data_IF_509965058232
#
_entry.id   IF_509965058232
#
_cell.length_a   1.000
_cell.length_b   1.000
_cell.length_c   1.000
_cell.angle_alpha   90.00
_cell.angle_beta   90.00
_cell.angle_gamma   90.00
#
_symmetry.space_group_name_H-M   'P 1'
#
loop_
_entity.id
_entity.type
_entity.pdbx_description
1 polymer ?
#
# COMPACT_ATOMS: atom_id res chain seq x y z
N UNK A 1 17.52 -7.31 14.82
CA UNK A 1 16.02 -8.13 14.85
C UNK A 1 15.76 -7.70 13.43
N UNK A 2 15.17 -8.44 13.04
CA UNK A 2 14.80 -8.12 10.93
C UNK A 2 13.65 -8.21 10.89
N UNK A 3 13.28 -6.97 10.10
CA UNK A 3 11.81 -6.59 10.08
C UNK A 3 11.26 -7.20 8.59
N UNK A 4 10.83 -8.40 8.63
CA UNK A 4 10.50 -8.73 7.30
C UNK A 4 9.65 -7.33 6.74
N UNK A 5 8.98 -6.98 6.91
CA UNK A 5 8.29 -6.34 6.45
C UNK A 5 8.47 -4.78 5.97
N UNK A 6 8.50 -4.14 4.96
CA UNK A 6 9.07 -2.59 5.11
C UNK A 6 7.83 -1.61 4.68
N UNK A 7 8.34 -0.73 4.36
CA UNK A 7 6.91 0.41 4.47
C UNK A 7 6.92 0.80 3.14
N UNK A 8 6.22 1.10 2.17
CA UNK A 8 5.87 1.98 1.07
C UNK A 8 5.13 3.17 1.63
N UNK A 9 5.97 4.44 0.68
CA UNK A 9 4.80 5.00 0.20
C UNK A 9 4.15 5.22 -1.19
N UNK A 10 2.83 5.14 -1.24
CA UNK A 10 2.01 4.59 -2.39
C UNK A 10 0.71 5.29 -2.85
N UNK A 11 0.82 6.01 -3.85
CA UNK A 11 0.24 7.24 -4.35
C UNK A 11 -1.61 6.50 -4.65
N UNK A 12 -2.39 6.79 -4.50
CA UNK A 12 -4.22 6.01 -4.99
C UNK A 12 -3.46 6.05 -6.61
N UNK A 13 -3.99 5.10 -7.47
CA UNK A 13 -4.21 5.46 -8.78
C UNK A 13 -5.21 5.97 -9.39
N UNK A 14 -6.20 6.84 -8.42
CA UNK A 14 -7.23 7.50 -9.43
C UNK A 14 -7.23 9.00 -8.57
N UNK A 15 -6.16 9.16 -7.70
CA UNK A 15 -6.41 10.61 -7.40
C UNK A 15 -4.63 11.29 -6.28
N UNK A 16 -4.26 11.98 -5.50
CA UNK A 16 -3.18 12.19 -5.31
C UNK A 16 -3.16 11.73 -4.20
N UNK A 17 -4.05 10.96 -3.55
CA UNK A 17 -4.18 10.80 -1.78
C UNK A 17 -2.79 9.83 -2.04
N UNK A 18 -1.74 9.87 -1.09
CA UNK A 18 -0.91 8.64 -0.56
C UNK A 18 -0.80 8.17 0.86
N UNK A 19 -0.80 7.41 0.77
CA UNK A 19 -0.55 6.79 2.13
C UNK A 19 0.07 5.66 2.46
N UNK A 20 0.57 5.70 3.65
CA UNK A 20 1.92 4.52 3.56
C UNK A 20 1.52 3.28 4.44
N UNK A 21 2.27 2.13 3.96
CA UNK A 21 0.97 0.49 3.78
C UNK A 21 2.40 -0.04 4.27
N UNK A 22 2.46 -1.16 4.43
CA UNK A 22 3.32 -2.01 5.04
C UNK A 22 3.13 -3.01 3.34
N UNK A 23 4.03 -3.82 3.25
CA UNK A 23 4.34 -4.52 2.18
C UNK A 23 3.65 -6.17 2.30
N UNK A 24 3.97 -6.36 3.70
CA UNK A 24 2.93 -7.32 3.93
C UNK A 24 1.62 -7.15 4.72
N UNK A 25 0.67 -6.17 4.55
CA UNK A 25 -0.27 -5.66 5.07
C UNK A 25 -1.62 -7.06 4.61
N UNK A 26 -2.09 -6.91 5.78
CA UNK A 26 -3.34 -7.98 5.90
C UNK A 26 -4.99 -7.37 6.09
N UNK A 27 -4.85 -6.37 5.59
CA UNK A 27 -6.35 -5.40 5.35
C UNK A 27 -6.06 -4.99 3.98
N UNK A 28 -7.29 -4.81 3.45
CA UNK A 28 -7.41 -3.46 2.07
C UNK A 28 -7.21 -2.22 2.37
N UNK A 29 -6.66 -1.61 1.68
CA UNK A 29 -6.24 -0.36 2.22
C UNK A 29 -6.92 -0.07 0.57
N UNK A 30 -7.63 1.63 1.06
CA UNK A 30 -8.77 2.01 -0.42
C UNK A 30 -8.22 3.80 0.22
N UNK A 31 -8.84 4.16 -1.40
CA UNK A 31 -8.86 5.72 -1.00
C UNK A 31 -9.27 6.45 -0.50
N UNK A 32 -9.52 6.92 0.65
CA UNK A 32 -10.94 7.57 1.01
C UNK A 32 -11.45 8.65 0.22
N UNK A 33 -11.23 8.99 -0.75
CA UNK A 33 -12.00 10.66 -2.08
C UNK A 33 -12.56 9.71 -2.71
N UNK A 34 -12.20 8.30 -3.55
CA UNK A 34 -12.70 8.05 -4.51
C UNK A 34 -12.79 6.84 -4.29
N UNK A 35 -12.29 5.75 -3.02
CA UNK A 35 -12.86 4.34 -3.24
C UNK A 35 -12.11 3.44 -3.79
N UNK A 36 -11.20 3.70 -4.36
CA UNK A 36 -10.67 2.88 -5.28
C UNK A 36 -9.31 2.03 -4.08
N UNK A 37 -9.25 0.80 -5.00
CA UNK A 37 -8.46 0.00 -3.74
C UNK A 37 -7.07 -0.04 -4.01
N UNK A 38 -6.23 0.58 -3.34
CA UNK A 38 -5.08 1.08 -3.36
C UNK A 38 -3.90 -0.29 -2.95
N UNK A 39 -4.46 -1.35 -2.52
CA UNK A 39 -3.39 -2.46 -1.90
C UNK A 39 -4.50 -3.46 -1.36
N UNK A 40 -3.83 -4.66 -1.83
CA UNK A 40 -4.83 -5.97 -1.13
C UNK A 40 -3.86 -7.23 -0.63
N UNK A 41 -4.59 -7.81 0.24
CA UNK A 41 -3.58 -8.40 0.76
C UNK A 41 -3.60 -9.70 0.08
N UNK A 42 -2.77 -10.71 -0.32
CA UNK A 42 -2.76 -11.83 -0.80
C UNK A 42 -1.89 -13.41 -0.15
N UNK A 43 -2.18 -13.16 1.02
CA UNK A 43 -1.29 -13.90 2.17
C UNK A 43 0.07 -14.16 1.77
N UNK A 44 0.54 -13.49 1.08
CA UNK A 44 1.88 -13.15 1.63
C UNK A 44 2.06 -11.78 1.46
N UNK A 45 3.01 -10.96 0.20
CA UNK A 45 3.34 -9.34 0.19
C UNK A 45 2.15 -8.93 -0.42
N UNK A 46 1.39 -7.85 -0.01
CA UNK A 46 0.30 -7.19 -0.82
C UNK A 46 0.60 -6.82 -2.00
N UNK A 47 -0.43 -6.86 -2.55
CA UNK A 47 -0.67 -6.66 -4.26
C UNK A 47 -0.93 -5.47 -4.18
N UNK A 48 0.04 -3.96 -4.47
CA UNK A 48 -0.34 -2.68 -4.98
C UNK A 48 -0.61 -2.14 -5.84
N UNK A 49 -1.71 -1.69 -5.96
CA UNK A 49 -2.44 -1.25 -7.36
C UNK A 49 -2.44 0.04 -7.65
N UNK A 50 -1.84 0.88 -6.54
CA UNK A 50 -1.51 2.46 -7.20
C UNK A 50 0.15 2.76 -7.04
N UNK A 51 0.52 3.62 -7.20
CA UNK A 51 1.85 3.53 -7.62
C UNK A 51 2.86 3.97 -6.18
N UNK A 52 4.12 2.91 -6.19
CA UNK A 52 4.71 2.68 -5.25
C UNK A 52 5.80 4.32 -5.52
N UNK A 53 5.64 4.98 -5.11
CA UNK A 53 6.67 6.05 -4.90
C UNK A 53 7.64 6.59 -4.00
N UNK A 54 7.77 5.39 -2.95
CA UNK A 54 8.98 5.27 -2.48
C UNK A 54 8.68 4.45 -1.39
N UNK A 55 10.53 3.75 -1.18
CA UNK A 55 10.44 2.67 -0.29
C UNK A 55 11.00 2.71 0.95
N UNK A 56 10.31 3.06 2.07
CA UNK A 56 10.57 3.45 3.29
C UNK A 56 11.31 2.03 4.39
N UNK A 57 12.00 1.97 5.18
CA UNK A 57 12.35 0.87 5.55
C UNK A 57 12.08 1.06 7.18
#
# INVERSE_FOLDING_TARGET
>A
MSNDSKVLRVKSPDSDYTVIIFDKCDTVVKDPVTGSTIALPTGGKAKILGEVLEELE
#
